data_IF_495103749144
#
_entry.id   IF_495103749144
#
_cell.length_a   1.000
_cell.length_b   1.000
_cell.length_c   1.000
_cell.angle_alpha   90.00
_cell.angle_beta   90.00
_cell.angle_gamma   90.00
#
_symmetry.space_group_name_H-M   'P 1'
#
loop_
_entity.id
_entity.type
_entity.pdbx_description
1 polymer ?
#
# COMPACT_ATOMS: atom_id res chain seq x y z
N UNK A 1 11.80 -1.09 31.43
CA UNK A 1 10.65 -1.97 31.69
C UNK A 1 11.66 -3.62 31.49
N UNK A 2 11.44 -4.40 32.66
CA UNK A 2 12.68 -5.83 32.25
C UNK A 2 11.21 -6.68 31.44
N UNK A 3 12.18 -7.41 30.50
CA UNK A 3 11.42 -8.43 29.91
C UNK A 3 11.17 -9.55 30.91
N UNK A 4 10.25 -10.40 30.58
CA UNK A 4 9.72 -11.43 31.44
C UNK A 4 10.66 -12.69 31.07
N UNK A 5 11.21 -13.47 32.33
CA UNK A 5 12.47 -14.21 32.35
C UNK A 5 12.41 -15.05 31.34
N UNK A 6 11.54 -16.03 30.92
CA UNK A 6 11.40 -16.90 29.61
C UNK A 6 12.02 -15.97 28.63
N UNK A 7 11.59 -14.74 28.01
CA UNK A 7 11.72 -14.45 26.94
C UNK A 7 13.32 -14.37 27.17
N UNK A 8 13.92 -13.17 28.56
CA UNK A 8 15.31 -13.62 28.41
C UNK A 8 16.18 -14.92 28.08
N UNK A 9 15.75 -15.67 28.75
CA UNK A 9 15.91 -16.96 27.77
C UNK A 9 16.20 -17.23 26.51
N UNK A 10 15.18 -16.74 26.25
CA UNK A 10 15.15 -16.94 24.69
C UNK A 10 15.68 -16.14 24.05
N UNK A 11 16.01 -14.77 24.27
CA UNK A 11 16.83 -14.34 23.60
C UNK A 11 18.48 -14.09 23.38
N UNK A 12 18.80 -14.65 24.80
CA UNK A 12 20.12 -15.03 24.73
C UNK A 12 21.04 -13.94 24.38
N UNK A 13 21.96 -13.80 23.70
CA UNK A 13 23.11 -12.50 23.65
C UNK A 13 22.48 -11.82 22.61
N UNK A 14 21.16 -11.76 22.25
CA UNK A 14 20.71 -10.97 20.92
C UNK A 14 19.70 -9.77 22.14
N UNK A 15 19.87 -8.37 21.36
CA UNK A 15 19.04 -7.22 21.79
C UNK A 15 17.75 -7.02 20.93
N UNK A 16 17.05 -6.91 21.87
CA UNK A 16 15.50 -6.21 21.20
C UNK A 16 15.61 -4.76 20.65
N UNK A 17 15.52 -5.24 18.85
CA UNK A 17 15.24 -4.04 17.98
C UNK A 17 13.90 -3.14 18.39
N UNK A 18 12.92 -4.24 18.01
CA UNK A 18 11.92 -3.36 18.34
C UNK A 18 10.79 -4.22 19.19
N UNK A 19 9.82 -3.62 20.29
CA UNK A 19 9.12 -4.25 21.31
C UNK A 19 7.09 -3.60 20.68
N UNK A 20 6.34 -4.68 20.36
CA UNK A 20 4.66 -4.44 20.05
C UNK A 20 3.86 -4.95 21.14
N UNK A 21 3.21 -4.10 21.83
CA UNK A 21 2.28 -4.21 22.45
C UNK A 21 0.93 -5.11 21.62
N UNK A 22 0.88 -6.69 21.40
CA UNK A 22 -0.09 -7.20 21.09
C UNK A 22 -1.51 -7.67 21.59
N UNK A 23 -2.08 -7.44 22.65
CA UNK A 23 -3.01 -6.89 23.89
C UNK A 23 -2.56 -7.51 25.10
N UNK A 24 -3.43 -7.09 26.02
CA UNK A 24 -2.86 -7.55 27.78
C UNK A 24 -1.36 -7.21 27.32
N UNK A 25 -1.20 -8.44 28.16
CA UNK A 25 0.49 -8.39 28.78
C UNK A 25 1.09 -8.68 27.55
N UNK A 26 0.50 -9.50 26.33
CA UNK A 26 1.11 -10.30 25.25
C UNK A 26 1.73 -9.04 24.09
N UNK A 27 3.27 -9.53 24.00
CA UNK A 27 4.42 -8.98 23.25
C UNK A 27 5.20 -9.83 22.17
N UNK A 28 5.16 -8.67 21.14
CA UNK A 28 5.62 -8.94 19.75
C UNK A 28 7.05 -8.47 20.08
N UNK A 29 8.27 -9.10 19.92
CA UNK A 29 9.42 -8.49 19.92
C UNK A 29 9.87 -8.94 18.74
N UNK A 30 11.32 -7.75 18.08
CA UNK A 30 11.82 -8.18 16.78
C UNK A 30 13.40 -8.14 17.16
N UNK A 31 14.16 -9.24 16.96
CA UNK A 31 15.56 -8.99 17.40
C UNK A 31 15.68 -9.11 16.13
N UNK A 32 17.26 -8.86 15.69
CA UNK A 32 18.14 -9.12 14.42
C UNK A 32 18.03 -10.27 14.04
N UNK A 33 17.59 -11.14 14.30
CA UNK A 33 17.75 -12.53 13.18
C UNK A 33 16.00 -13.28 13.29
N UNK A 34 15.27 -12.90 14.56
CA UNK A 34 14.55 -13.54 14.80
C UNK A 34 13.04 -12.59 15.22
N UNK A 35 11.78 -12.73 15.09
CA UNK A 35 11.02 -11.98 16.34
C UNK A 35 10.37 -13.55 16.96
N UNK A 36 9.94 -12.79 18.00
CA UNK A 36 9.76 -13.40 19.45
C UNK A 36 8.18 -13.14 19.54
N UNK A 37 7.24 -13.97 20.06
CA UNK A 37 5.80 -13.48 20.39
C UNK A 37 5.69 -14.29 21.71
N UNK A 38 5.73 -13.43 22.67
CA UNK A 38 5.36 -13.70 24.30
C UNK A 38 3.99 -13.42 24.36
N UNK A 39 3.40 -14.84 24.65
CA UNK A 39 1.89 -14.54 25.51
C UNK A 39 2.21 -15.33 27.08
N UNK A 40 1.55 -13.96 27.96
CA UNK A 40 1.44 -14.15 28.79
C UNK A 40 0.68 -15.30 29.49
N UNK A 41 1.05 -15.53 31.25
CA UNK A 41 0.01 -16.41 31.68
C UNK A 41 -1.56 -15.66 31.85
N UNK A 42 -2.21 -16.85 31.49
CA UNK A 42 -3.34 -16.94 31.00
C UNK A 42 -4.68 -17.64 32.32
N UNK A 43 -5.82 -17.32 32.38
CA UNK A 43 -6.68 -18.15 33.10
C UNK A 43 -6.55 -20.14 32.99
N UNK A 44 -6.51 -20.06 31.36
CA UNK A 44 -6.43 -21.02 31.01
C UNK A 44 -4.88 -21.46 30.18
N UNK A 45 -4.43 -20.62 30.30
CA UNK A 45 -3.04 -21.13 29.19
C UNK A 45 -1.43 -20.67 29.93
N UNK A 46 -0.63 -21.25 30.04
CA UNK A 46 0.57 -21.02 30.71
C UNK A 46 1.07 -20.13 29.74
N UNK A 47 2.32 -19.29 30.45
CA UNK A 47 3.55 -18.10 29.92
C UNK A 47 4.09 -19.21 28.79
N UNK A 48 4.02 -18.85 27.38
CA UNK A 48 4.49 -18.57 26.31
C UNK A 48 5.93 -17.76 25.64
N UNK A 49 6.62 -18.42 24.26
CA UNK A 49 7.55 -17.87 23.64
C UNK A 49 7.65 -18.40 22.55
N UNK A 50 6.46 -17.94 21.46
CA UNK A 50 7.29 -18.51 19.95
C UNK A 50 8.04 -17.69 19.45
N UNK A 51 9.06 -18.54 18.31
CA UNK A 51 10.16 -18.16 18.07
C UNK A 51 10.15 -18.31 16.06
N UNK A 52 9.87 -17.02 15.58
CA UNK A 52 10.02 -16.86 14.48
C UNK A 52 11.46 -16.32 13.51
N UNK A 53 12.07 -17.22 13.10
CA UNK A 53 13.23 -16.74 12.26
C UNK A 53 13.14 -15.65 10.99
N UNK A 54 13.69 -14.82 10.83
CA UNK A 54 14.02 -13.81 9.89
C UNK A 54 14.44 -13.76 8.51
N UNK A 55 15.21 -15.07 8.24
CA UNK A 55 15.41 -15.37 6.62
C UNK A 55 14.31 -16.58 5.85
N UNK A 56 12.74 -16.07 6.33
CA UNK A 56 11.81 -16.50 5.76
C UNK A 56 11.96 -16.14 4.15
N UNK A 57 11.56 -16.45 3.02
CA UNK A 57 12.04 -16.06 1.72
C UNK A 57 10.70 -15.21 1.23
N UNK A 58 9.43 -15.98 1.86
CA UNK A 58 8.35 -15.34 1.82
C UNK A 58 7.16 -14.82 2.81
N UNK A 59 6.99 -13.35 3.23
CA UNK A 59 6.11 -13.30 4.25
C UNK A 59 4.44 -12.56 3.79
N UNK A 60 3.59 -13.49 4.04
CA UNK A 60 1.74 -13.51 3.57
C UNK A 60 1.37 -12.88 4.91
N UNK A 61 0.46 -12.06 4.07
CA UNK A 61 -0.61 -11.27 5.76
C UNK A 61 -2.14 -11.62 5.07
N UNK A 62 -2.57 -12.33 5.97
CA UNK A 62 -4.24 -12.69 5.48
C UNK A 62 -5.38 -11.69 7.03
N UNK A 63 -5.48 -10.99 6.24
CA UNK A 63 -6.83 -10.03 7.22
C UNK A 63 -7.95 -10.69 7.29
N UNK A 64 -8.23 -11.03 8.42
CA UNK A 64 -9.46 -10.66 8.92
C UNK A 64 -10.04 -10.04 9.56
N UNK A 65 -11.76 -10.14 10.28
CA UNK A 65 -12.07 -9.29 11.28
C UNK A 65 -11.24 -8.14 12.16
N UNK A 66 -11.33 -9.30 12.94
CA UNK A 66 -10.95 -9.35 14.51
C UNK A 66 -8.89 -9.84 14.17
N UNK A 67 -8.32 -10.47 13.66
CA UNK A 67 -7.77 -11.44 14.06
C UNK A 67 -6.80 -11.38 12.39
N UNK A 68 -5.70 -11.03 12.20
CA UNK A 68 -4.81 -11.07 10.85
C UNK A 68 -3.86 -11.85 11.00
N UNK A 69 -3.35 -12.90 10.15
CA UNK A 69 -2.03 -14.03 10.24
C UNK A 69 -1.18 -13.78 9.40
N UNK A 70 -0.48 -13.49 9.88
CA UNK A 70 0.95 -13.54 9.20
C UNK A 70 1.84 -14.67 8.98
N UNK A 71 2.32 -15.00 8.07
CA UNK A 71 2.59 -16.52 7.31
C UNK A 71 4.21 -16.58 6.46
N UNK A 72 5.36 -16.99 7.35
CA UNK A 72 6.80 -17.18 7.06
C UNK A 72 6.63 -18.09 6.39
N UNK A 73 7.12 -18.01 5.21
CA UNK A 73 7.81 -19.17 4.23
C UNK A 73 9.43 -19.52 4.42
N UNK A 74 9.67 -20.58 4.34
CA UNK A 74 11.33 -20.78 4.61
C UNK A 74 11.48 -22.01 3.30
N UNK A 75 12.74 -21.73 3.16
CA UNK A 75 13.51 -22.49 1.63
C UNK A 75 13.49 -24.37 2.14
N UNK A 76 12.95 -25.12 2.95
CA UNK A 76 12.91 -26.31 3.17
C UNK A 76 11.24 -26.54 3.80
N UNK A 77 10.41 -25.84 3.33
CA UNK A 77 8.96 -26.34 3.32
C UNK A 77 8.58 -26.64 4.65
N UNK A 78 9.16 -25.31 4.98
CA UNK A 78 8.87 -24.96 6.52
C UNK A 78 7.77 -23.30 6.82
N UNK A 79 7.02 -23.93 7.12
CA UNK A 79 6.00 -22.49 7.01
C UNK A 79 5.32 -22.30 8.47
N UNK A 80 5.91 -21.19 9.20
CA UNK A 80 5.30 -20.45 10.53
C UNK A 80 4.43 -19.72 10.60
N UNK A 81 3.47 -19.87 10.87
CA UNK A 81 2.26 -18.81 11.31
C UNK A 81 2.24 -18.21 12.92
N UNK A 82 1.69 -17.08 12.41
CA UNK A 82 1.08 -16.38 14.03
C UNK A 82 -0.32 -15.60 13.78
N UNK A 83 -1.14 -15.73 14.38
CA UNK A 83 -2.31 -14.23 14.77
C UNK A 83 -1.73 -13.48 15.85
N UNK A 84 -2.23 -12.18 14.99
CA UNK A 84 -2.09 -11.42 15.76
C UNK A 84 -3.71 -10.23 15.87
N UNK A 85 -4.45 -9.59 17.12
CA UNK A 85 -5.17 -8.77 16.78
C UNK A 85 -5.29 -7.40 15.97
N UNK A 86 -5.84 -7.62 14.74
CA UNK A 86 -5.69 -6.65 13.42
C UNK A 86 -5.73 -5.57 13.59
N UNK A 87 -5.71 -4.15 15.14
CA UNK A 87 -5.48 -3.44 15.21
C UNK A 87 -4.00 -3.03 15.50
N UNK A 88 -3.46 -4.52 15.33
CA UNK A 88 -1.93 -4.35 16.44
C UNK A 88 -0.74 -4.89 14.98
N UNK A 89 -1.90 -5.62 14.04
CA UNK A 89 -1.17 -6.43 13.11
C UNK A 89 0.00 -5.14 11.85
N UNK A 90 -1.14 -4.20 11.94
CA UNK A 90 0.05 -3.07 10.79
C UNK A 90 1.11 -2.74 11.67
N UNK A 91 1.36 -2.27 12.91
CA UNK A 91 1.92 -1.80 13.94
C UNK A 91 3.59 -3.17 13.69
N UNK A 92 2.80 -4.09 14.63
CA UNK A 92 3.88 -5.99 14.34
C UNK A 92 4.82 -5.69 12.74
N UNK A 93 3.87 -5.56 11.88
CA UNK A 93 4.02 -6.11 10.81
C UNK A 93 5.90 -4.98 10.01
N UNK A 94 5.74 -3.47 10.48
CA UNK A 94 6.53 -2.60 10.42
C UNK A 94 7.96 -3.29 10.78
N UNK A 95 7.81 -3.84 11.82
CA UNK A 95 9.72 -3.92 12.49
C UNK A 95 9.56 -5.93 12.07
N UNK A 96 8.32 -6.52 11.94
CA UNK A 96 8.77 -7.78 11.72
C UNK A 96 9.12 -7.56 10.32
N UNK A 97 8.90 -7.32 9.27
CA UNK A 97 9.65 -7.00 7.71
C UNK A 97 10.63 -6.28 8.03
N UNK A 98 11.02 -5.36 8.57
CA UNK A 98 12.35 -5.03 8.96
C UNK A 98 13.53 -5.96 9.10
N UNK A 99 12.88 -6.38 10.04
CA UNK A 99 14.26 -8.16 10.32
C UNK A 99 14.15 -8.63 9.09
N UNK A 100 13.20 -8.78 8.52
CA UNK A 100 12.89 -9.90 7.25
C UNK A 100 14.15 -9.71 6.13
N UNK A 101 13.33 -8.22 6.19
CA UNK A 101 14.79 -7.41 5.22
C UNK A 101 16.09 -7.22 5.13
N UNK A 102 16.61 -6.98 6.53
CA UNK A 102 17.96 -7.29 7.09
C UNK A 102 18.52 -8.80 6.94
N UNK A 103 17.36 -9.67 7.16
CA UNK A 103 18.47 -11.10 7.26
C UNK A 103 18.51 -11.75 5.65
N UNK A 104 17.66 -11.54 4.40
CA UNK A 104 17.36 -11.30 3.30
C UNK A 104 18.59 -10.49 2.76
N UNK A 105 19.30 -9.71 3.23
CA UNK A 105 20.43 -8.77 2.70
C UNK A 105 19.96 -7.55 2.00
N UNK A 106 18.53 -7.37 1.95
CA UNK A 106 18.04 -6.41 0.88
C UNK A 106 18.42 -4.56 1.46
N UNK A 107 18.57 -4.81 3.04
CA UNK A 107 19.05 -3.62 3.36
C UNK A 107 20.51 -3.64 4.11
N UNK A 108 21.22 -2.54 4.13
CA UNK A 108 22.82 -2.81 3.72
C UNK A 108 22.87 -3.00 5.73
N UNK A 109 24.11 -3.16 6.12
CA UNK A 109 24.37 -3.10 7.79
C UNK A 109 24.31 -1.71 8.27
N UNK A 110 23.23 -1.64 9.07
CA UNK A 110 22.99 0.15 9.60
C UNK A 110 22.46 0.76 9.05
N UNK A 111 21.42 0.45 7.95
CA UNK A 111 20.65 0.98 7.33
C UNK A 111 19.23 0.34 8.21
N UNK A 112 17.95 1.87 7.95
CA UNK A 112 17.47 1.44 8.77
C UNK A 112 15.93 1.75 8.00
N UNK A 113 15.07 1.20 8.45
CA UNK A 113 13.54 1.14 7.71
C UNK A 113 12.69 1.89 8.64
N UNK A 114 12.49 2.70 8.02
CA UNK A 114 11.66 4.19 8.40
C UNK A 114 10.24 4.34 8.04
N UNK A 115 9.52 3.64 7.21
CA UNK A 115 8.51 3.28 7.21
C UNK A 115 8.08 2.01 5.95
N UNK A 116 6.93 1.28 6.79
CA UNK A 116 5.79 0.54 5.27
C UNK A 116 4.54 0.92 5.18
N UNK A 117 4.23 1.13 3.97
CA UNK A 117 3.13 0.85 3.33
C UNK A 117 2.77 -0.21 2.42
N UNK A 118 1.57 -0.56 2.46
CA UNK A 118 0.93 -1.82 1.44
C UNK A 118 -0.94 -1.25 1.65
N UNK A 119 -0.45 -1.39 -0.26
CA UNK A 119 -1.51 -1.25 -0.71
C UNK A 119 -1.74 -2.11 -1.81
N UNK A 120 -2.64 -3.34 -0.97
CA UNK A 120 -3.49 -3.64 -2.10
C UNK A 120 -2.55 -5.02 -2.17
N UNK A 121 -1.88 -4.89 -3.39
CA UNK A 121 -0.84 -5.94 -3.57
C UNK A 121 0.60 -5.53 -3.63
N UNK A 122 0.76 -3.83 -3.42
CA UNK A 122 1.67 -3.05 -3.72
C UNK A 122 2.66 -2.85 -2.39
N UNK A 123 3.54 -3.50 -1.90
CA UNK A 123 4.27 -2.77 -0.74
C UNK A 123 5.68 -2.12 -1.29
N UNK A 124 5.17 -0.88 -0.04
CA UNK A 124 6.43 0.09 -0.48
C UNK A 124 7.03 0.32 0.58
N UNK A 125 8.58 -0.24 0.87
CA UNK A 125 9.40 0.25 1.90
C UNK A 125 10.55 1.11 1.68
N UNK A 126 10.09 2.22 2.35
CA UNK A 126 11.22 3.11 2.80
C UNK A 126 12.11 3.25 3.69
N UNK A 127 13.40 3.14 3.10
CA UNK A 127 14.52 3.24 4.39
C UNK A 127 15.52 4.66 4.12
N UNK A 128 16.47 4.08 5.41
CA UNK A 128 17.86 5.69 5.10
C UNK A 128 18.14 5.52 3.92
N UNK A 129 18.28 4.86 3.18
CA UNK A 129 19.09 5.05 2.23
C UNK A 129 18.38 4.35 0.75
N UNK A 130 17.38 3.54 0.75
CA UNK A 130 16.75 3.12 -0.60
C UNK A 130 14.86 2.94 -0.49
N UNK A 131 14.49 2.90 -1.38
CA UNK A 131 12.67 2.87 -1.49
C UNK A 131 13.04 1.41 -2.28
N UNK A 132 12.18 0.18 -1.38
CA UNK A 132 12.00 -0.87 -1.83
C UNK A 132 10.45 -0.94 -2.22
N UNK A 133 10.48 -1.31 -3.62
CA UNK A 133 8.84 -1.72 -4.09
C UNK A 133 8.89 -3.18 -4.04
N UNK A 134 7.65 -3.93 -4.03
CA UNK A 134 7.21 -5.03 -4.45
C UNK A 134 5.79 -5.32 -4.72
N UNK A 135 5.60 -6.53 -5.86
CA UNK A 135 4.42 -5.97 -6.18
C UNK A 135 3.98 -7.91 -6.45
N UNK A 136 2.74 -8.33 -5.67
CA UNK A 136 2.21 -9.46 -5.17
C UNK A 136 1.02 -9.82 -4.42
N UNK A 137 0.93 -10.86 -3.82
CA UNK A 137 -0.12 -11.28 -2.92
C UNK A 137 0.76 -11.39 -1.61
N UNK A 138 1.74 -11.70 -1.86
CA UNK A 138 2.74 -11.89 -0.54
C UNK A 138 2.83 -10.03 -0.27
N UNK A 139 3.43 -10.13 1.08
CA UNK A 139 4.20 -8.79 1.28
C UNK A 139 5.30 -8.57 1.41
N UNK A 140 5.96 -9.57 0.61
CA UNK A 140 7.45 -9.14 0.44
C UNK A 140 7.78 -10.95 0.07
N UNK A 141 8.76 -11.21 -1.24
CA UNK A 141 9.01 -12.21 -1.56
C UNK A 141 10.83 -12.34 -1.79
N UNK A 142 11.22 -12.74 -2.58
CA UNK A 142 12.44 -12.21 -3.67
C UNK A 142 12.45 -11.73 -4.55
N UNK A 143 11.19 -11.16 -5.15
CA UNK A 143 10.93 -10.52 -6.41
C UNK A 143 10.24 -9.42 -6.12
N UNK A 144 11.04 -8.13 -5.88
CA UNK A 144 11.62 -6.71 -5.67
C UNK A 144 12.11 -5.94 -6.65
N UNK A 145 11.96 -5.09 -6.53
CA UNK A 145 12.60 -4.07 -7.27
C UNK A 145 13.01 -2.69 -6.18
N UNK A 146 14.79 -2.59 -6.22
CA UNK A 146 15.17 -1.47 -4.97
C UNK A 146 15.40 -0.17 -6.04
N UNK A 147 15.15 0.61 -5.18
CA UNK A 147 16.19 2.12 -5.70
C UNK A 147 17.07 2.92 -5.10
N UNK A 148 17.77 2.92 -4.76
CA UNK A 148 19.19 3.21 -3.80
C UNK A 148 19.14 4.98 -4.06
N UNK A 149 18.88 5.80 -3.11
CA UNK A 149 18.88 7.51 -3.22
C UNK A 149 20.08 7.85 -3.64
N UNK A 150 21.01 7.14 -3.77
CA UNK A 150 22.61 8.09 -4.46
C UNK A 150 22.18 7.72 -5.92
N UNK A 151 21.68 6.97 -6.34
CA UNK A 151 21.39 6.80 -7.97
C UNK A 151 19.93 7.31 -8.63
N UNK A 152 19.41 8.05 -7.48
CA UNK A 152 18.36 9.02 -7.51
C UNK A 152 18.59 10.49 -7.63
N UNK A 153 18.40 10.85 -8.89
CA UNK A 153 18.41 11.99 -9.88
C UNK A 153 17.22 13.19 -9.70
N UNK A 154 15.75 12.97 -9.47
CA UNK A 154 14.68 12.95 -9.56
C UNK A 154 13.73 12.40 -9.01
N UNK A 155 12.80 13.50 -8.24
CA UNK A 155 11.38 13.25 -7.63
C UNK A 155 10.65 14.28 -7.60
N UNK A 156 9.25 13.56 -8.37
CA UNK A 156 8.42 14.64 -8.55
C UNK A 156 6.79 13.37 -8.48
N UNK A 157 5.56 14.32 -8.00
CA UNK A 157 4.65 13.53 -7.90
C UNK A 157 3.22 14.07 -8.72
N UNK A 158 2.98 12.84 -9.56
CA UNK A 158 2.06 12.86 -10.66
C UNK A 158 0.80 12.80 -9.63
N UNK A 159 -0.22 14.33 -9.32
CA UNK A 159 -1.47 13.92 -9.35
C UNK A 159 -2.62 13.00 -10.12
N UNK A 160 -3.32 12.01 -9.74
CA UNK A 160 -4.42 11.42 -10.86
C UNK A 160 -5.45 11.26 -10.00
N UNK A 161 -6.62 11.19 -10.90
CA UNK A 161 -7.68 10.80 -10.00
C UNK A 161 -8.40 9.96 -9.07
N UNK A 162 -7.67 8.90 -9.42
CA UNK A 162 -7.51 7.27 -8.78
C UNK A 162 -6.42 7.24 -7.73
N UNK A 163 -5.04 7.50 -8.33
CA UNK A 163 -3.89 6.81 -7.19
C UNK A 163 -3.15 8.58 -7.63
N UNK A 164 -2.07 8.80 -7.26
CA UNK A 164 -1.21 9.45 -7.41
C UNK A 164 0.53 9.01 -7.46
N UNK A 165 1.27 9.27 -8.61
CA UNK A 165 2.39 8.59 -8.75
C UNK A 165 3.10 8.99 -8.28
N UNK A 166 4.45 8.62 -7.25
CA UNK A 166 5.32 8.69 -7.36
C UNK A 166 6.25 8.57 -8.77
N UNK A 167 7.25 9.85 -8.81
CA UNK A 167 8.28 9.61 -9.82
C UNK A 167 9.66 9.56 -9.34
N UNK A 168 10.70 8.66 -9.59
CA UNK A 168 11.54 8.56 -9.38
C UNK A 168 12.64 8.36 -10.15
N UNK A 169 13.27 9.59 -10.65
CA UNK A 169 14.59 9.23 -11.94
C UNK A 169 15.67 8.58 -11.23
N UNK A 170 15.97 7.03 -11.74
CA UNK A 170 16.84 6.47 -11.55
C UNK A 170 17.99 5.94 -12.58
N UNK A 171 19.06 6.49 -13.06
CA UNK A 171 20.14 6.13 -13.97
C UNK A 171 19.13 7.13 -14.69
N UNK A 172 18.74 7.87 -14.92
CA UNK A 172 18.19 8.96 -16.10
C UNK A 172 16.79 8.00 -16.58
N UNK A 173 16.10 7.48 -15.76
CA UNK A 173 14.73 6.65 -16.19
C UNK A 173 13.99 6.81 -15.34
N UNK A 174 12.87 7.46 -15.51
CA UNK A 174 11.95 7.23 -14.74
C UNK A 174 11.01 6.19 -14.23
N UNK A 175 11.00 5.59 -12.67
CA UNK A 175 10.32 5.05 -12.04
C UNK A 175 9.09 5.37 -11.57
N UNK A 176 7.87 4.36 -11.76
CA UNK A 176 6.70 5.48 -11.45
C UNK A 176 5.91 4.05 -10.49
N UNK A 177 5.95 4.98 -9.63
CA UNK A 177 4.89 4.07 -8.50
C UNK A 177 3.68 4.55 -8.35
N UNK A 178 2.54 3.90 -8.18
CA UNK A 178 0.67 4.30 -8.22
C UNK A 178 1.06 3.85 -6.08
N UNK A 179 0.33 5.16 -6.01
CA UNK A 179 -0.35 5.17 -4.39
C UNK A 179 -1.38 5.67 -4.13
N UNK A 180 -2.75 4.50 -3.27
CA UNK A 180 -4.01 5.64 -3.07
C UNK A 180 -3.79 6.85 -2.67
N UNK A 181 -4.75 7.91 -3.46
CA UNK A 181 -4.66 9.32 -2.63
C UNK A 181 -4.75 9.51 -1.04
N UNK A 182 -5.49 8.68 -0.46
CA UNK A 182 -5.69 8.77 1.10
C UNK A 182 -4.65 8.35 2.03
N UNK A 183 -3.42 7.78 1.37
CA UNK A 183 -1.91 7.78 2.11
C UNK A 183 -0.86 8.16 1.22
N UNK A 184 -0.92 8.79 0.13
CA UNK A 184 0.41 9.32 -0.42
C UNK A 184 0.69 10.55 0.25
N UNK A 185 -0.24 11.73 1.15
CA UNK A 185 0.39 12.43 1.75
C UNK A 185 1.51 12.21 2.62
N UNK A 186 1.58 10.90 3.44
CA UNK A 186 2.49 10.24 4.72
C UNK A 186 3.36 9.89 3.66
N UNK A 187 3.17 8.95 2.26
CA UNK A 187 4.63 8.51 1.80
C UNK A 187 5.17 9.52 1.06
N UNK A 188 4.65 10.46 0.69
CA UNK A 188 5.45 11.45 -0.01
C UNK A 188 6.40 12.25 1.44
N UNK A 189 5.57 12.78 2.21
CA UNK A 189 6.52 13.18 3.12
C UNK A 189 7.64 12.33 3.56
N UNK A 190 7.27 11.23 4.00
CA UNK A 190 8.33 10.43 4.38
C UNK A 190 9.46 10.29 3.37
N UNK A 191 9.37 10.00 2.30
CA UNK A 191 9.95 9.96 1.32
C UNK A 191 11.03 11.21 0.82
N UNK A 192 10.33 11.93 0.39
CA UNK A 192 10.88 13.45 1.23
C UNK A 192 11.96 13.46 2.05
N UNK A 193 10.98 13.28 3.46
CA UNK A 193 12.32 13.61 4.84
C UNK A 193 13.24 12.65 4.69
N UNK A 194 13.09 11.47 4.19
CA UNK A 194 14.41 10.20 4.12
C UNK A 194 15.21 10.82 3.25
N UNK A 195 15.27 11.34 1.80
CA UNK A 195 16.42 11.89 0.57
C UNK A 195 16.33 13.23 1.53
N UNK A 196 15.70 14.29 1.89
CA UNK A 196 16.46 15.09 2.93
C UNK A 196 17.53 14.52 3.78
N UNK A 197 17.44 13.65 4.75
CA UNK A 197 18.20 13.08 5.59
C UNK A 197 19.57 12.46 4.88
N UNK A 198 19.64 11.62 3.94
CA UNK A 198 20.69 10.63 2.87
C UNK A 198 21.12 12.24 2.24
N UNK A 199 20.97 12.93 1.46
CA UNK A 199 21.60 14.36 1.53
C UNK A 199 22.30 15.23 1.98
N UNK A 200 21.42 15.16 3.53
CA UNK A 200 21.81 16.24 4.62
C UNK A 200 21.75 17.56 3.94
N UNK A 201 20.52 17.87 3.71
CA UNK A 201 19.85 19.02 3.43
C UNK A 201 18.38 19.10 4.09
N UNK A 202 18.09 20.77 3.96
CA UNK A 202 17.09 21.15 4.86
C UNK A 202 15.69 21.25 4.49
N UNK A 203 15.53 20.65 3.39
CA UNK A 203 14.08 20.75 2.58
C UNK A 203 14.14 20.33 1.58
N UNK A 204 12.99 20.33 0.63
CA UNK A 204 12.81 20.14 -0.76
C UNK A 204 13.34 20.83 -1.91
N UNK A 205 13.34 22.37 -1.42
CA UNK A 205 14.50 23.33 -2.28
C UNK A 205 15.29 22.73 -2.84
N UNK A 206 16.48 22.54 -1.47
CA UNK A 206 17.63 21.99 -1.86
C UNK A 206 17.79 20.15 -1.56
N UNK A 207 17.06 19.55 -1.63
CA UNK A 207 16.99 18.21 -2.13
C UNK A 207 16.85 18.36 -3.88
N UNK A 208 16.10 19.52 -4.58
CA UNK A 208 15.87 19.53 -5.66
C UNK A 208 16.83 19.49 -6.85
N UNK A 209 17.89 20.60 -6.12
CA UNK A 209 19.12 20.87 -6.44
C UNK A 209 20.27 19.99 -6.39
N UNK A 210 20.18 19.01 -4.97
CA UNK A 210 21.57 18.32 -5.00
C UNK A 210 20.93 16.78 -5.96
N UNK A 211 19.20 16.49 -6.29
CA UNK A 211 18.85 15.43 -6.89
C UNK A 211 19.58 16.06 -8.54
N UNK A 212 19.60 17.20 -9.13
CA UNK A 212 20.23 17.93 -10.16
C UNK A 212 21.18 17.34 -10.39
N UNK A 213 22.46 17.11 -9.62
CA UNK A 213 23.65 16.92 -9.59
C UNK A 213 24.47 18.25 -9.59
N UNK A 214 25.99 18.60 -9.33
CA UNK A 214 26.47 19.58 -10.29
C UNK A 214 26.43 18.75 -11.55
N UNK A 215 25.55 18.93 -12.38
CA UNK A 215 25.56 19.30 -13.91
C UNK A 215 27.40 20.19 -13.81
N UNK A 216 28.19 19.47 -13.92
CA UNK A 216 29.27 19.77 -14.92
C UNK A 216 29.06 20.82 -15.91
N UNK A 217 29.37 22.62 -15.45
CA UNK A 217 29.14 23.60 -16.25
C UNK A 217 29.64 22.89 -17.27
N UNK A 218 28.81 22.44 -18.75
CA UNK A 218 29.38 22.66 -19.59
C UNK A 218 30.16 23.98 -20.08
N UNK A 219 31.07 24.38 -19.49
CA UNK A 219 31.57 25.86 -20.06
C UNK A 219 31.44 26.15 -21.77
N UNK A 220 31.00 27.01 -21.66
CA UNK A 220 30.37 27.62 -23.08
C UNK A 220 31.03 26.74 -23.93
N UNK A 221 30.30 26.04 -24.71
CA UNK A 221 30.27 25.30 -25.72
C UNK A 221 31.37 26.41 -26.92
N UNK A 222 32.45 26.50 -26.55
CA UNK A 222 33.39 27.67 -27.95
C UNK A 222 32.68 26.64 -29.08
N UNK A 223 31.92 27.38 -30.08
CA UNK A 223 32.17 26.95 -31.17
C UNK A 223 33.46 26.58 -31.92
N UNK A 224 33.17 25.46 -32.57
CA UNK A 224 33.91 24.84 -33.23
C UNK A 224 32.90 25.16 -34.45
N UNK A 225 32.94 26.03 -35.07
CA UNK A 225 32.71 26.07 -36.61
C UNK A 225 32.78 24.66 -37.44
N UNK A 226 32.36 23.81 -37.23
CA UNK A 226 32.12 22.90 -38.25
C UNK A 226 31.56 23.74 -39.66
N UNK A 227 32.51 23.88 -40.96
CA UNK A 227 31.87 24.89 -42.11
C UNK A 227 31.25 23.82 -42.56
N UNK A 228 29.94 24.05 -42.96
CA UNK A 228 29.10 23.44 -44.18
C UNK A 228 29.53 24.49 -45.43
N UNK A 229 30.35 22.87 -45.73
CA UNK A 229 30.69 22.92 -47.04
C UNK A 229 29.55 23.40 -47.90
N UNK A 230 29.90 24.32 -48.95
CA UNK A 230 29.52 24.88 -50.22
C UNK A 230 29.15 23.69 -51.39
N UNK A 231 27.72 23.83 -51.28
CA UNK A 231 27.10 22.77 -53.07
C UNK A 231 26.02 22.06 -52.98
N UNK A 232 24.92 22.27 -52.52
CA UNK A 232 23.75 21.72 -53.33
C UNK A 232 22.82 22.23 -53.73
N UNK A 233 22.28 22.38 -54.76
CA UNK A 233 21.46 22.90 -55.73
C UNK A 233 20.46 22.72 -55.28
N UNK A 234 19.14 23.06 -55.03
CA UNK A 234 18.39 22.61 -54.73
C UNK A 234 16.99 22.34 -56.27
N UNK A 235 16.83 21.42 -56.36
CA UNK A 235 15.71 20.90 -57.42
C UNK A 235 14.95 21.73 -57.62
N UNK A 236 14.42 22.60 -58.51
CA UNK A 236 13.17 22.66 -59.13
C UNK A 236 12.39 21.91 -59.48
N UNK A 237 11.75 21.19 -58.78
CA UNK A 237 10.49 20.74 -58.93
C UNK A 237 9.07 21.23 -59.11
N UNK A 238 8.58 21.35 -60.42
CA UNK A 238 7.57 22.41 -60.44
C UNK A 238 6.11 21.41 -60.36
N UNK A 239 5.14 21.49 -59.38
CA UNK A 239 4.00 20.44 -59.61
C UNK A 239 2.73 20.88 -60.50
N UNK A 240 2.66 20.31 -61.56
CA UNK A 240 1.47 21.26 -62.01
C UNK A 240 0.32 21.06 -61.30
N UNK A 241 -0.93 22.05 -61.38
CA UNK A 241 -1.83 22.18 -60.72
C UNK A 241 -2.82 21.26 -61.37
N UNK A 242 -3.75 20.26 -60.55
CA UNK A 242 -5.09 19.52 -60.85
C UNK A 242 -6.02 19.80 -60.20
N UNK A 243 -7.29 20.85 -60.79
CA UNK A 243 -8.63 20.97 -60.39
C UNK A 243 -9.24 19.94 -60.79
N UNK A 244 -10.14 19.64 -59.70
CA UNK A 244 -11.01 19.07 -60.16
C UNK A 244 -11.87 17.63 -60.74
N UNK A 245 -12.19 16.59 -60.31
CA UNK A 245 -13.40 15.94 -60.54
C UNK A 245 -14.04 14.63 -59.51
N UNK A 246 -15.35 14.85 -59.63
CA UNK A 246 -16.15 14.06 -58.31
C UNK A 246 -16.34 12.78 -59.42
N UNK A 247 -16.90 12.17 -57.90
CA UNK A 247 -17.65 11.00 -58.47
C UNK A 247 -17.57 9.48 -58.42
N UNK A 248 -17.62 8.86 -57.71
CA UNK A 248 -18.44 6.97 -58.42
C UNK A 248 -17.80 5.78 -57.64
N UNK A 249 -18.36 4.85 -56.45
CA UNK A 249 -18.51 3.80 -56.42
C UNK A 249 -17.48 2.67 -56.31
N UNK A 250 -17.24 2.00 -55.62
CA UNK A 250 -17.29 0.54 -55.31
C UNK A 250 -17.13 -0.30 -54.12
N UNK A 251 -18.50 -0.36 -53.23
CA UNK A 251 -18.59 -0.73 -52.08
C UNK A 251 -19.03 -1.97 -52.04
N UNK A 252 -18.25 -3.26 -51.91
CA UNK A 252 -18.86 -4.55 -51.90
C UNK A 252 -17.82 -5.27 -51.44
N UNK A 253 -18.02 -6.36 -50.28
CA UNK A 253 -18.66 -7.59 -49.88
C UNK A 253 -18.40 -7.47 -48.23
N UNK A 254 -20.38 -8.27 -48.12
CA UNK A 254 -20.66 -9.16 -46.93
C UNK A 254 -20.02 -9.01 -45.63
N UNK A 255 -20.93 -9.21 -44.49
CA UNK A 255 -22.46 -9.47 -44.30
C UNK A 255 -23.20 -8.98 -43.50
N UNK A 256 -24.76 -9.14 -43.24
CA UNK A 256 -25.43 -8.76 -42.59
C UNK A 256 -25.64 -10.09 -41.93
N UNK A 257 -26.67 -10.48 -40.76
CA UNK A 257 -28.09 -9.66 -40.35
C UNK A 257 -27.95 -9.91 -38.93
N UNK A 258 -29.19 -9.32 -38.07
CA UNK A 258 -29.12 -8.73 -37.10
C UNK A 258 -30.24 -10.09 -36.16
N UNK A 259 -30.78 -9.61 -35.26
CA UNK A 259 -31.73 -9.88 -34.98
C UNK A 259 -31.76 -10.90 -33.89
N UNK A 260 -32.64 -10.64 -32.46
CA UNK A 260 -33.37 -10.13 -31.53
C UNK A 260 -34.16 -11.06 -30.68
N UNK A 261 -34.99 -10.54 -29.84
CA UNK A 261 -35.38 -11.26 -28.74
C UNK A 261 -35.39 -12.13 -27.28
N UNK A 262 -35.35 -11.92 -26.18
CA UNK A 262 -36.73 -11.66 -25.91
C UNK A 262 -37.31 -13.66 -25.08
N UNK A 263 -36.89 -13.25 -23.96
CA UNK A 263 -38.02 -14.03 -22.47
C UNK A 263 -37.53 -15.36 -22.42
N UNK A 264 -37.61 -15.64 -21.13
CA UNK A 264 -38.77 -16.75 -20.38
C UNK A 264 -38.95 -18.23 -20.53
N UNK A 265 -38.25 -18.83 -19.22
CA UNK A 265 -38.53 -20.68 -19.62
C UNK A 265 -38.17 -21.11 -18.87
N UNK A 266 -38.62 -21.70 -17.38
CA UNK A 266 -38.40 -22.14 -16.11
C UNK A 266 -38.17 -23.38 -16.95
N UNK A 267 -37.27 -24.43 -15.92
CA UNK A 267 -37.68 -25.73 -15.32
C UNK A 267 -37.01 -26.60 -14.30
N UNK A 268 -36.85 -26.68 -13.19
CA UNK A 268 -36.63 -27.42 -12.16
C UNK A 268 -35.44 -28.47 -12.52
N UNK A 269 -35.13 -28.19 -10.96
CA UNK A 269 -33.80 -29.93 -10.31
C UNK A 269 -33.98 -29.35 -8.70
N UNK A 270 -34.96 -30.65 -8.44
CA UNK A 270 -35.08 -31.26 -6.73
C UNK A 270 -33.83 -31.83 -6.00
N UNK A 271 -33.77 -31.23 -4.98
CA UNK A 271 -32.98 -32.10 -3.86
C UNK A 271 -33.85 -32.10 -2.90
N UNK A 272 -34.11 -33.22 -1.97
CA UNK A 272 -34.62 -33.18 -0.42
C UNK A 272 -33.88 -32.78 0.54
N UNK A 273 -34.53 -32.71 1.85
CA UNK A 273 -34.52 -32.76 3.14
C UNK A 273 -33.50 -33.93 3.74
N UNK A 274 -33.00 -33.21 4.75
CA UNK A 274 -32.26 -34.15 5.86
C UNK A 274 -32.42 -33.34 7.28
N UNK A 275 -33.80 -33.71 8.12
CA UNK A 275 -33.57 -33.31 9.07
C UNK A 275 -33.25 -33.95 10.47
N UNK A 276 -32.58 -33.14 11.49
CA UNK A 276 -32.66 -34.16 12.81
C UNK A 276 -33.08 -33.55 13.81
N UNK A 277 -34.00 -33.11 14.27
CA UNK A 277 -34.00 -32.86 15.86
C UNK A 277 -33.94 -33.83 16.45
N UNK A 278 -33.48 -33.53 18.28
CA UNK A 278 -33.58 -34.22 19.06
C UNK A 278 -33.76 -33.03 20.63
N UNK A 279 -34.75 -33.38 21.16
CA UNK A 279 -35.56 -33.03 22.22
C UNK A 279 -34.92 -32.87 23.64
N UNK A 280 -35.55 -31.68 24.18
CA UNK A 280 -35.95 -31.39 26.14
C UNK A 280 -35.29 -31.62 26.72
N UNK A 281 -34.76 -31.08 28.17
CA UNK A 281 -34.28 -31.45 29.37
C UNK A 281 -34.49 -30.18 30.28
N UNK A 282 -35.44 -29.97 30.32
CA UNK A 282 -36.12 -28.86 31.45
C UNK A 282 -35.55 -29.35 32.92
N UNK A 283 -35.00 -28.50 33.72
CA UNK A 283 -35.10 -28.45 35.27
C UNK A 283 -34.60 -27.00 35.79
N UNK A 284 -35.46 -26.65 36.63
CA UNK A 284 -35.13 -25.01 37.02
C UNK A 284 -34.18 -24.57 37.66
N UNK A 285 -33.74 -23.38 37.84
CA UNK A 285 -33.14 -22.44 39.04
C UNK A 285 -34.13 -20.81 39.21
N UNK A 286 -35.12 -21.11 40.14
CA UNK A 286 -35.75 -19.74 40.53
C UNK A 286 -34.76 -18.88 41.46
N UNK A 287 -35.05 -17.43 41.24
CA UNK A 287 -34.74 -16.65 42.04
C UNK A 287 -33.11 -15.92 41.94
N UNK A 288 -32.91 -15.09 41.52
CA UNK A 288 -32.29 -13.86 41.87
C UNK A 288 -32.59 -12.63 40.64
N UNK A 289 -33.03 -11.71 41.64
CA UNK A 289 -33.84 -10.45 41.19
C UNK A 289 -32.72 -10.02 40.42
N UNK A 290 -32.71 -9.69 38.66
CA UNK A 290 -32.71 -8.94 37.59
C UNK A 290 -33.75 -8.34 36.86
N UNK A 291 -33.68 -6.89 37.37
CA UNK A 291 -34.41 -5.49 36.58
C UNK A 291 -34.00 -5.83 35.10
N UNK A 292 -34.91 -5.83 33.87
CA UNK A 292 -34.66 -5.45 32.78
C UNK A 292 -34.54 -4.40 32.70
N UNK A 293 -33.26 -3.16 32.34
CA UNK A 293 -33.57 -1.94 32.21
C UNK A 293 -33.51 -1.87 30.59
N UNK A 294 -34.71 -1.16 30.70
CA UNK A 294 -35.80 -0.50 29.73
C UNK A 294 -34.83 -0.09 28.42
N UNK A 295 -34.76 -0.08 27.30
CA UNK A 295 -34.97 0.71 25.93
C UNK A 295 -33.98 2.26 26.68
N UNK A 296 -32.67 2.31 26.56
CA UNK A 296 -31.96 3.37 25.98
C UNK A 296 -32.12 3.57 24.71
N UNK A 297 -32.99 4.89 23.77
CA UNK A 297 -32.71 5.38 22.71
C UNK A 297 -31.53 5.99 22.73
N UNK A 298 -30.39 5.89 22.09
CA UNK A 298 -29.60 7.04 21.73
C UNK A 298 -29.84 8.25 21.48
N UNK A 299 -29.51 9.32 21.73
CA UNK A 299 -29.77 10.67 21.72
C UNK A 299 -29.57 11.08 20.13
N UNK A 300 -30.72 11.45 19.40
CA UNK A 300 -30.78 12.19 18.44
C UNK A 300 -30.01 11.80 17.40
N UNK A 301 -31.25 11.42 16.46
CA UNK A 301 -30.66 10.91 14.58
C UNK A 301 -31.32 12.10 14.80
N UNK A 302 -32.76 12.77 14.68
CA UNK A 302 -33.41 14.10 14.90
C UNK A 302 -32.32 15.26 14.79
N UNK A 303 -31.51 15.16 15.35
CA UNK A 303 -30.52 16.12 15.33
C UNK A 303 -29.49 16.29 14.68
N UNK A 304 -28.98 15.25 13.84
CA UNK A 304 -28.19 14.85 12.78
C UNK A 304 -29.02 15.16 11.57
N UNK A 305 -30.02 14.88 11.68
CA UNK A 305 -31.03 15.22 10.28
C UNK A 305 -31.39 16.78 10.56
N UNK A 306 -31.08 17.60 11.58
CA UNK A 306 -31.57 19.68 11.29
C UNK A 306 -30.36 20.09 11.03
N UNK A 307 -29.60 19.48 11.47
CA UNK A 307 -27.96 19.94 11.42
C UNK A 307 -27.42 19.99 9.28
N UNK A 308 -27.85 18.57 9.12
CA UNK A 308 -27.98 18.00 7.63
C UNK A 308 -28.55 19.08 6.90
N UNK A 309 -30.02 19.47 7.27
CA UNK A 309 -30.33 20.45 6.61
C UNK A 309 -30.62 21.96 6.55
N UNK A 310 -29.48 22.35 7.96
CA UNK A 310 -29.29 24.04 8.14
C UNK A 310 -28.45 23.86 6.71
N UNK A 311 -27.09 23.23 6.96
CA UNK A 311 -26.23 22.70 6.26
C UNK A 311 -26.51 23.28 4.52
N UNK A 312 -27.19 22.55 4.11
CA UNK A 312 -28.44 22.29 2.77
C UNK A 312 -28.88 23.81 2.45
N UNK A 313 -29.37 24.19 3.62
CA UNK A 313 -30.08 25.75 3.26
C UNK A 313 -28.72 26.96 3.54
N UNK A 314 -27.81 26.82 3.79
CA UNK A 314 -26.60 27.76 3.99
C UNK A 314 -25.81 27.48 2.55
N UNK A 315 -26.05 26.48 2.07
CA UNK A 315 -25.28 26.04 0.46
C UNK A 315 -25.87 26.76 -0.53
N UNK A 316 -26.80 26.28 -0.40
CA UNK A 316 -28.30 26.59 -1.46
C UNK A 316 -27.94 28.33 -1.22
N UNK A 317 -27.70 29.01 -0.36
CA UNK A 317 -28.21 30.39 0.00
C UNK A 317 -26.67 30.64 -0.50
N UNK A 318 -25.33 30.69 -0.56
CA UNK A 318 -24.20 30.45 -1.17
C UNK A 318 -24.17 30.69 -2.57
N UNK A 319 -25.31 29.86 -3.15
CA UNK A 319 -24.59 29.04 -4.73
C UNK A 319 -25.83 30.52 -5.22
N UNK A 320 -27.23 30.26 -4.88
CA UNK A 320 -28.38 31.81 -5.01
C UNK A 320 -27.23 33.11 -4.94
N UNK A 321 -26.13 33.12 -3.90
CA UNK A 321 -25.95 34.56 -4.08
C UNK A 321 -24.19 34.55 -4.86
N UNK A 322 -23.65 33.58 -5.13
CA UNK A 322 -23.14 33.49 -6.39
C UNK A 322 -23.90 33.41 -7.83
N UNK A 323 -25.26 33.13 -8.15
CA UNK A 323 -25.52 33.34 -9.21
C UNK A 323 -26.29 34.39 -9.25
N UNK A 324 -26.30 35.56 -8.31
CA UNK A 324 -27.27 37.13 -8.43
C UNK A 324 -26.09 37.33 -8.75
N UNK A 325 -24.34 37.41 -8.58
CA UNK A 325 -23.16 38.21 -8.46
C UNK A 325 -23.00 37.98 -10.29
N UNK A 326 -22.76 37.19 -11.16
CA UNK A 326 -22.89 37.42 -12.49
C UNK A 326 -23.83 38.51 -13.50
#
# INVERSE_FOLDING_TARGET
MDVPGIVESSLGDENVAARVSIGGEDELLVTPTRTLIYRADGLLSDETVDEYPHDAERLTVSEGRRKTEITLEYAIESEREFTLPSKQADKALHPVLAGVLNASGVTDPGESVTQTYRFSELTVVVTSDRLVKHVGEAVWDEEYEEYRFDEVTGLDFEEGSVATQIVLDVDGRPQRIKAPNDRIGDLRQRLTSALCSFYDVAGEAELADALRGDEIEDGPEEETGMGFGEGVDPLDADPPATEETEAAADDGDAAADASDDGSDGARVGTVEAGDDEVDAGDDGFDEAGFEPATSNDPPGSADVNELLEKQRRTIERLVDELSRGR
#
